data_IF_983753691247
#
_entry.id   IF_983753691247
#
_cell.length_a   1.000
_cell.length_b   1.000
_cell.length_c   1.000
_cell.angle_alpha   90.00
_cell.angle_beta   90.00
_cell.angle_gamma   90.00
#
_symmetry.space_group_name_H-M   'P 1'
#
loop_
_entity.id
_entity.type
_entity.pdbx_description
1 polymer ?
#
# COMPACT_ATOMS: atom_id res chain seq x y z
N UNK A 1 -11.58 -25.61 3.57
CA UNK A 1 -10.22 -26.08 4.04
C UNK A 1 -10.12 -24.23 4.99
N UNK A 2 -9.44 -24.21 6.15
CA UNK A 2 -9.37 -23.32 6.62
C UNK A 2 -7.97 -22.31 6.01
N UNK A 3 -9.07 -20.68 5.82
CA UNK A 3 -8.12 -20.01 5.20
C UNK A 3 -7.76 -20.14 3.84
N UNK A 4 -8.33 -20.78 2.83
CA UNK A 4 -8.56 -21.74 1.91
C UNK A 4 -8.95 -20.25 1.03
N UNK A 5 -10.49 -19.58 1.24
CA UNK A 5 -10.80 -18.44 0.41
C UNK A 5 -9.96 -17.34 0.51
N UNK A 6 -9.77 -17.40 1.58
CA UNK A 6 -8.49 -16.00 2.14
C UNK A 6 -7.77 -16.57 1.55
N UNK A 7 -6.73 -17.29 1.21
CA UNK A 7 -5.43 -17.73 0.37
C UNK A 7 -5.77 -17.09 -0.95
N UNK A 8 -7.14 -18.13 -2.17
CA UNK A 8 -7.30 -17.71 -2.89
C UNK A 8 -7.44 -15.99 -3.32
N UNK A 9 -8.20 -15.10 -2.04
CA UNK A 9 -8.36 -13.59 -2.34
C UNK A 9 -7.01 -12.95 -2.40
N UNK A 10 -5.92 -13.30 -1.47
CA UNK A 10 -4.54 -12.70 -1.56
C UNK A 10 -4.08 -13.22 -2.82
N UNK A 11 -4.25 -14.55 -3.29
CA UNK A 11 -3.42 -14.31 -4.53
C UNK A 11 -4.09 -13.60 -5.35
N UNK A 12 -5.27 -13.86 -5.77
CA UNK A 12 -6.10 -12.71 -6.65
C UNK A 12 -5.45 -11.22 -6.34
N UNK A 13 -5.28 -11.17 -5.48
CA UNK A 13 -4.69 -9.35 -5.02
C UNK A 13 -3.31 -9.32 -6.10
N UNK A 14 -2.48 -10.39 -5.43
CA UNK A 14 -1.26 -10.53 -5.64
C UNK A 14 -1.33 -10.74 -7.67
N UNK A 15 -1.75 -11.19 -8.17
CA UNK A 15 -1.53 -11.02 -9.45
C UNK A 15 -2.28 -9.81 -10.33
N UNK A 16 -2.96 -9.41 -9.35
CA UNK A 16 -3.51 -7.88 -10.04
C UNK A 16 -2.71 -6.88 -9.37
N UNK A 17 -1.38 -7.29 -8.97
CA UNK A 17 -0.55 -5.85 -8.88
C UNK A 17 -1.23 -5.05 -7.02
N UNK A 18 -2.05 -5.42 -6.67
CA UNK A 18 -2.42 -4.86 -5.22
C UNK A 18 -1.02 -4.39 -4.05
N UNK A 19 -0.11 -5.19 -4.21
CA UNK A 19 1.12 -5.13 -3.49
C UNK A 19 1.66 -3.92 -3.82
N UNK A 20 2.26 -3.89 -5.15
CA UNK A 20 2.75 -2.70 -5.68
C UNK A 20 1.88 -1.59 -5.67
N UNK A 21 0.88 -1.60 -6.18
CA UNK A 21 -0.15 -0.39 -5.84
C UNK A 21 -0.38 0.08 -4.12
N UNK A 22 -0.27 -0.57 -3.15
CA UNK A 22 -0.21 -0.55 -1.80
C UNK A 22 1.52 0.35 -1.34
N UNK A 23 2.29 0.08 -1.96
CA UNK A 23 3.41 0.11 -2.27
C UNK A 23 3.66 1.31 -2.77
N UNK A 24 3.13 2.03 -3.92
CA UNK A 24 3.41 2.99 -3.98
C UNK A 24 2.16 4.28 -3.28
N UNK A 25 1.68 3.87 -2.96
CA UNK A 25 0.63 4.71 -2.41
C UNK A 25 0.95 5.05 -0.87
N UNK A 26 1.81 4.08 -0.43
CA UNK A 26 2.81 4.36 0.94
C UNK A 26 3.89 5.28 0.25
N UNK A 27 4.60 5.28 -0.53
CA UNK A 27 5.45 6.50 -1.31
C UNK A 27 4.97 7.71 -1.25
N UNK A 28 3.76 7.93 -1.65
CA UNK A 28 2.55 9.06 -1.68
C UNK A 28 2.66 9.47 -0.67
N UNK A 29 1.78 8.91 0.35
CA UNK A 29 1.72 9.26 1.68
C UNK A 29 3.34 9.61 2.40
N UNK A 30 4.07 9.18 2.10
CA UNK A 30 5.44 9.79 2.73
C UNK A 30 5.94 10.89 2.57
N UNK A 31 6.04 11.07 1.06
CA UNK A 31 6.02 11.84 0.43
C UNK A 31 5.41 13.41 0.82
N UNK A 32 3.91 13.39 0.67
CA UNK A 32 3.54 14.28 1.27
C UNK A 32 3.13 14.64 2.49
N UNK A 33 3.64 13.54 3.82
CA UNK A 33 3.96 14.07 4.88
C UNK A 33 5.17 14.54 5.32
N UNK A 34 6.63 14.51 3.84
CA UNK A 34 7.28 15.46 4.08
C UNK A 34 7.63 16.85 4.02
N UNK A 35 6.34 17.07 2.47
CA UNK A 35 5.94 18.17 2.45
C UNK A 35 5.16 19.04 3.27
N UNK A 36 4.18 18.18 3.63
CA UNK A 36 3.86 18.94 4.92
C UNK A 36 4.27 19.48 6.40
N UNK A 37 5.49 18.47 6.53
CA UNK A 37 6.42 18.76 7.63
C UNK A 37 7.38 20.04 7.35
N UNK A 38 7.58 20.18 6.09
CA UNK A 38 8.56 21.05 5.35
C UNK A 38 7.90 22.61 5.27
N UNK A 39 6.84 22.75 4.93
CA UNK A 39 5.94 23.74 5.40
C UNK A 39 5.35 24.23 6.71
N UNK A 40 5.80 23.67 7.68
CA UNK A 40 5.51 23.95 8.97
C UNK A 40 7.11 24.34 9.62
N UNK A 41 7.65 24.22 8.92
CA UNK A 41 9.53 24.44 9.59
C UNK A 41 10.13 23.32 10.10
N UNK A 42 9.71 22.03 9.66
CA UNK A 42 10.18 20.62 10.09
C UNK A 42 12.09 20.74 10.01
#
# INVERSE_FOLDING_TARGET
>A
SKGGTTYAALQSMEADGVGAAFERAMQAACKRADELGNEFGA
#
